data_IF_225845558821
#
_entry.id   IF_225845558821
#
_cell.length_a   1.000
_cell.length_b   1.000
_cell.length_c   1.000
_cell.angle_alpha   90.00
_cell.angle_beta   90.00
_cell.angle_gamma   90.00
#
_symmetry.space_group_name_H-M   'P 1'
#
loop_
_entity.id
_entity.type
_entity.pdbx_description
1 polymer ?
#
# COMPACT_ATOMS: atom_id res chain seq x y z
N UNK A 1 -13.83 -12.32 -16.50
CA UNK A 1 -12.56 -11.89 -16.94
C UNK A 1 -12.46 -10.04 -17.08
N UNK A 2 -11.38 -9.50 -16.43
CA UNK A 2 -11.07 -7.85 -16.90
C UNK A 2 -9.80 -7.73 -17.89
N UNK A 3 -10.25 -7.94 -18.81
CA UNK A 3 -8.96 -7.45 -20.17
C UNK A 3 -9.08 -5.43 -20.17
N UNK A 4 -7.84 -5.46 -19.82
CA UNK A 4 -7.07 -4.20 -20.26
C UNK A 4 -6.11 -3.90 -19.59
N UNK A 5 -5.59 -4.15 -18.38
CA UNK A 5 -4.31 -3.17 -17.99
C UNK A 5 -3.36 -4.15 -18.46
N UNK A 6 -2.45 -3.50 -19.27
CA UNK A 6 -0.96 -4.04 -19.07
C UNK A 6 0.03 -4.28 -17.61
N UNK A 7 0.78 -4.77 -18.23
CA UNK A 7 1.62 -5.24 -16.95
C UNK A 7 2.55 -3.77 -17.23
N UNK A 8 3.21 -3.21 -16.04
CA UNK A 8 3.88 -2.30 -15.87
C UNK A 8 5.32 -2.30 -17.01
N UNK A 9 5.69 -3.33 -17.07
CA UNK A 9 6.61 -3.69 -17.71
C UNK A 9 6.88 -3.58 -19.73
N UNK A 10 5.18 -3.85 -20.00
CA UNK A 10 4.48 -3.85 -21.28
C UNK A 10 4.03 -2.27 -21.84
N UNK A 11 3.88 -1.28 -20.60
CA UNK A 11 3.36 -0.30 -20.67
C UNK A 11 4.55 0.89 -21.44
N UNK A 12 4.22 2.23 -22.19
CA UNK A 12 4.90 3.18 -22.50
C UNK A 12 4.74 4.00 -21.38
N UNK A 13 5.96 4.82 -21.43
CA UNK A 13 5.77 5.61 -20.41
C UNK A 13 4.54 6.53 -20.37
N UNK A 14 3.96 7.44 -21.74
CA UNK A 14 2.87 8.16 -21.74
C UNK A 14 1.69 7.32 -20.80
N UNK A 15 1.68 6.13 -21.38
CA UNK A 15 0.53 5.16 -21.09
C UNK A 15 0.72 5.14 -19.02
N UNK A 16 1.95 4.90 -18.81
CA UNK A 16 1.96 4.79 -17.48
C UNK A 16 1.70 6.44 -16.62
N UNK A 17 2.40 7.38 -17.37
CA UNK A 17 1.79 8.88 -16.83
C UNK A 17 0.37 9.01 -16.94
N UNK A 18 -0.46 8.18 -17.68
CA UNK A 18 -1.83 8.66 -17.91
C UNK A 18 -2.84 8.09 -16.69
N UNK A 19 -1.87 6.75 -16.37
CA UNK A 19 -2.79 5.63 -15.34
C UNK A 19 -2.39 6.24 -14.11
N UNK A 20 -1.12 6.59 -13.93
CA UNK A 20 -0.53 7.19 -12.62
C UNK A 20 -1.76 8.88 -12.48
N UNK A 21 -1.87 9.47 -13.53
CA UNK A 21 -2.79 10.45 -13.27
C UNK A 21 -3.89 10.70 -13.27
N UNK A 22 -5.02 9.49 -13.52
CA UNK A 22 -6.23 8.55 -12.93
C UNK A 22 -5.87 8.07 -11.65
N UNK A 23 -4.80 7.36 -11.09
CA UNK A 23 -4.31 6.81 -9.86
C UNK A 23 -4.93 8.22 -9.05
N UNK A 24 -3.92 9.20 -8.81
CA UNK A 24 -4.22 10.56 -8.57
C UNK A 24 -5.64 11.44 -8.33
N UNK A 25 -5.62 11.22 -9.68
CA UNK A 25 -7.24 11.80 -9.20
C UNK A 25 -8.72 11.20 -8.79
N UNK A 26 -8.74 9.96 -8.37
CA UNK A 26 -8.80 9.09 -7.71
C UNK A 26 -8.50 8.45 -6.11
N UNK A 27 -7.51 9.19 -5.84
CA UNK A 27 -6.95 8.83 -4.31
C UNK A 27 -7.59 9.61 -2.91
N UNK A 28 -8.61 10.64 -3.58
CA UNK A 28 -9.16 11.12 -2.51
C UNK A 28 -10.16 9.84 -2.15
N UNK A 29 -11.37 9.12 -3.06
CA UNK A 29 -12.34 8.56 -2.95
C UNK A 29 -11.52 7.44 -2.22
N UNK A 30 -10.54 6.78 -3.21
CA UNK A 30 -9.61 5.51 -2.74
C UNK A 30 -9.58 5.19 -1.18
N UNK A 31 -8.94 6.99 -0.53
CA UNK A 31 -9.05 6.93 0.72
C UNK A 31 -10.28 6.51 1.75
N UNK A 32 -11.06 7.25 1.19
CA UNK A 32 -12.17 7.44 2.04
C UNK A 32 -13.22 5.92 1.80
N UNK A 33 -12.99 5.39 0.59
CA UNK A 33 -13.34 3.59 0.69
C UNK A 33 -12.92 3.02 2.15
N UNK A 34 -11.42 3.40 1.87
CA UNK A 34 -10.36 2.68 2.35
C UNK A 34 -11.02 2.72 4.24
N UNK A 35 -11.04 4.51 4.54
CA UNK A 35 -11.26 4.49 5.94
C UNK A 35 -12.74 3.54 6.03
N UNK A 36 -13.57 3.94 5.21
CA UNK A 36 -15.36 3.15 5.04
C UNK A 36 -14.85 1.61 5.76
N UNK A 37 -13.99 0.93 4.83
CA UNK A 37 -13.68 -0.48 5.08
C UNK A 37 -13.51 -0.66 6.82
N UNK A 38 -12.14 0.21 7.15
CA UNK A 38 -12.06 0.22 8.71
C UNK A 38 -12.71 0.19 9.67
N UNK A 39 -13.49 1.81 9.35
CA UNK A 39 -14.47 1.80 10.29
C UNK A 39 -16.20 1.05 10.82
N UNK A 40 -16.13 0.22 9.11
CA UNK A 40 -17.19 -0.96 9.49
C UNK A 40 -16.54 -1.85 9.83
N UNK A 41 -15.73 -2.36 10.14
CA UNK A 41 -15.05 -3.06 10.71
C UNK A 41 -14.86 -2.73 12.65
N UNK A 42 -15.41 -1.99 12.68
CA UNK A 42 -15.57 -1.70 14.07
C UNK A 42 -13.98 -0.85 14.76
N UNK A 43 -12.96 -0.45 13.87
CA UNK A 43 -11.79 0.10 14.50
C UNK A 43 -11.91 1.68 14.37
N UNK A 44 -11.61 2.38 14.99
CA UNK A 44 -12.10 3.96 15.22
C UNK A 44 -10.55 4.41 15.21
N UNK A 45 -10.43 5.74 14.30
CA UNK A 45 -9.10 6.44 13.95
C UNK A 45 -8.99 7.21 15.21
N UNK A 46 -8.21 6.54 16.12
CA UNK A 46 -7.77 7.77 17.31
C UNK A 46 -6.81 8.91 16.70
N UNK A 47 -6.36 9.67 17.55
CA UNK A 47 -5.36 10.72 17.14
C UNK A 47 -4.00 10.06 17.21
N UNK A 48 -3.77 9.21 17.31
CA UNK A 48 -2.60 8.64 17.98
C UNK A 48 -2.55 8.14 16.31
N UNK A 49 -1.72 7.97 15.05
CA UNK A 49 -1.58 7.21 13.74
C UNK A 49 -1.12 5.89 14.43
N UNK A 50 -0.28 5.81 15.46
CA UNK A 50 0.45 4.27 15.26
C UNK A 50 -0.56 3.57 16.11
N UNK A 51 -1.20 3.79 17.03
CA UNK A 51 -2.34 3.11 17.60
C UNK A 51 -3.12 2.39 16.13
N UNK A 52 -3.46 3.76 15.84
CA UNK A 52 -4.55 3.20 14.53
C UNK A 52 -4.08 2.47 13.80
N UNK A 53 -2.50 2.30 13.34
CA UNK A 53 -2.12 1.38 12.01
C UNK A 53 -1.78 0.05 12.89
N UNK A 54 -1.88 -0.02 14.21
CA UNK A 54 -1.36 -1.31 14.95
C UNK A 54 -2.77 -2.32 15.13
N UNK A 55 -4.21 -1.42 15.45
CA UNK A 55 -5.17 -1.97 15.30
C UNK A 55 -5.82 -2.18 13.71
N UNK A 56 -5.66 -1.59 12.93
CA UNK A 56 -5.56 -2.19 11.41
C UNK A 56 -5.05 -3.35 10.99
N UNK A 57 -3.86 -3.43 11.73
CA UNK A 57 -2.74 -4.75 11.24
C UNK A 57 -3.46 -5.84 11.73
N UNK A 58 -3.86 -5.65 13.35
CA UNK A 58 -4.01 -7.24 13.86
C UNK A 58 -5.30 -7.55 13.15
N UNK A 59 -6.66 -6.42 12.98
CA UNK A 59 -7.43 -6.80 12.28
C UNK A 59 -7.59 -7.71 10.89
N UNK A 60 -6.23 -7.35 10.12
CA UNK A 60 -6.19 -7.60 9.17
C UNK A 60 -5.43 -8.97 8.86
N UNK A 61 -4.88 -9.51 10.23
CA UNK A 61 -4.68 -11.05 10.30
C UNK A 61 -5.89 -11.92 10.48
N UNK A 62 -6.76 -11.05 11.26
CA UNK A 62 -8.12 -11.95 11.81
C UNK A 62 -8.65 -11.94 10.32
N UNK A 63 -9.19 -10.90 9.57
CA UNK A 63 -9.46 -11.61 8.27
C UNK A 63 -9.09 -12.29 7.39
N UNK A 64 -7.81 -12.19 7.29
CA UNK A 64 -6.55 -13.24 6.51
C UNK A 64 -6.57 -14.22 6.55
N UNK A 65 -6.52 -14.65 8.22
CA UNK A 65 -7.18 -16.35 9.03
C UNK A 65 -8.45 -16.51 8.51
N UNK A 66 -9.52 -15.82 8.21
CA UNK A 66 -10.71 -16.46 7.97
C UNK A 66 -11.34 -16.81 6.49
N UNK A 67 -10.62 -16.10 5.80
CA UNK A 67 -10.78 -16.26 4.71
C UNK A 67 -12.16 -15.18 3.81
N UNK A 68 -12.37 -14.59 4.81
CA UNK A 68 -14.20 -13.95 4.50
C UNK A 68 -13.88 -12.47 4.29
N UNK A 69 -13.53 -11.98 3.05
CA UNK A 69 -13.44 -10.18 3.17
C UNK A 69 -14.94 -9.89 1.66
N UNK A 70 -15.73 -8.80 2.05
CA UNK A 70 -16.41 -8.54 1.05
C UNK A 70 -15.92 -7.11 0.51
N UNK A 71 -14.71 -6.87 -0.43
CA UNK A 71 -14.07 -5.75 -1.05
C UNK A 71 -14.37 -5.80 -1.82
N UNK A 72 -14.68 -4.60 -3.00
CA UNK A 72 -14.26 -4.43 -4.60
C UNK A 72 -13.23 -4.56 -5.34
N UNK A 73 -13.35 -5.09 -6.14
CA UNK A 73 -12.04 -5.50 -6.81
C UNK A 73 -11.02 -4.43 -6.50
N UNK A 74 -9.76 -4.75 -6.78
CA UNK A 74 -8.24 -3.80 -6.50
C UNK A 74 -8.86 -2.99 -7.12
N UNK A 75 -8.38 -1.02 -6.94
CA UNK A 75 -7.95 -0.17 -7.99
C UNK A 75 -6.57 -0.28 -8.24
N UNK A 76 -6.65 -1.43 -9.40
CA UNK A 76 -5.27 -1.54 -10.45
C UNK A 76 -4.31 -0.94 -9.18
N UNK A 77 -3.25 -1.60 -8.25
CA UNK A 77 -2.29 -1.47 -8.22
C UNK A 77 -1.32 -2.52 -8.30
N UNK A 78 0.11 -2.28 -9.30
CA UNK A 78 1.17 -3.21 -10.08
C UNK A 78 1.03 -3.93 -8.32
N UNK A 79 0.70 -5.22 -8.46
CA UNK A 79 0.32 -6.05 -7.32
C UNK A 79 1.74 -6.97 -7.73
N UNK A 80 2.77 -6.89 -6.88
CA UNK A 80 4.15 -7.74 -7.03
C UNK A 80 3.69 -9.43 -7.54
N UNK A 81 3.54 -9.99 -8.64
CA UNK A 81 3.40 -11.15 -9.05
C UNK A 81 3.64 -11.72 -8.31
N UNK A 82 4.05 -12.15 -7.01
CA UNK A 82 5.12 -12.71 -6.09
C UNK A 82 4.31 -13.19 -4.52
N UNK A 83 3.06 -12.93 -4.55
CA UNK A 83 2.62 -13.33 -3.57
C UNK A 83 1.07 -14.36 -4.41
N UNK A 84 1.55 -15.37 -4.62
CA UNK A 84 0.63 -16.24 -5.21
C UNK A 84 0.12 -16.96 -4.57
N UNK A 85 0.33 -16.90 -2.71
CA UNK A 85 -0.66 -17.36 -1.60
C UNK A 85 -1.58 -17.04 -1.47
N UNK A 86 -1.99 -15.32 -1.28
CA UNK A 86 -2.65 -14.79 -1.32
C UNK A 86 -4.21 -15.07 -2.16
N UNK A 87 -5.51 -14.79 -1.48
CA UNK A 87 -6.49 -15.02 -2.38
C UNK A 87 -6.75 -13.45 -2.82
N UNK A 88 -7.61 -13.24 -4.29
CA UNK A 88 -7.53 -12.24 -4.79
C UNK A 88 -8.08 -10.65 -3.78
N UNK A 89 -9.24 -10.89 -3.27
CA UNK A 89 -9.54 -10.45 -2.14
C UNK A 89 -8.89 -9.77 -1.08
N UNK A 90 -8.12 -10.57 -0.71
CA UNK A 90 -6.61 -10.65 0.54
C UNK A 90 -5.96 -9.03 0.02
N UNK A 91 -5.35 -9.39 -1.58
CA UNK A 91 -4.59 -8.68 -2.33
C UNK A 91 -5.51 -7.48 -2.64
N UNK A 92 -6.83 -7.27 -2.73
CA UNK A 92 -6.93 -6.02 -2.93
C UNK A 92 -6.94 -5.21 -1.58
N UNK A 93 -7.56 -5.74 -0.46
CA UNK A 93 -7.61 -5.16 0.82
C UNK A 93 -6.28 -4.73 1.34
N UNK A 94 -4.95 -5.16 0.93
CA UNK A 94 -3.98 -5.09 0.86
C UNK A 94 -3.80 -3.38 0.65
N UNK A 95 -3.99 -3.96 -0.98
CA UNK A 95 -3.99 -2.45 -1.77
C UNK A 95 -4.50 -0.98 -0.90
N UNK A 96 -5.59 -1.56 -0.45
CA UNK A 96 -6.81 -0.22 0.18
C UNK A 96 -6.29 0.08 1.31
N UNK A 97 -5.19 -0.88 2.48
CA UNK A 97 -4.86 -0.21 3.38
C UNK A 97 -3.40 0.24 3.29
N UNK A 98 -2.78 0.02 2.61
CA UNK A 98 -1.72 0.69 1.73
C UNK A 98 -1.90 2.13 1.54
N UNK A 99 -3.03 2.53 0.83
CA UNK A 99 -3.68 3.63 0.62
C UNK A 99 -3.37 4.05 1.73
N UNK A 100 -4.48 3.69 2.56
CA UNK A 100 -4.63 4.62 3.98
C UNK A 100 -3.66 4.82 4.48
N UNK A 101 -2.26 4.10 4.91
CA UNK A 101 -1.18 4.23 5.82
C UNK A 101 0.00 5.04 4.46
N UNK A 102 -0.11 4.91 3.38
CA UNK A 102 0.41 6.13 2.88
C UNK A 102 -0.10 7.73 3.11
N UNK A 103 -1.14 8.15 2.91
CA UNK A 103 -2.01 8.74 4.23
C UNK A 103 -1.61 9.66 4.97
N UNK A 104 -1.65 8.24 5.95
CA UNK A 104 -0.85 8.97 7.60
C UNK A 104 0.61 9.28 7.39
N UNK A 105 1.36 8.43 6.56
CA UNK A 105 2.91 9.00 6.28
C UNK A 105 2.99 10.04 5.60
N UNK A 106 2.00 10.86 4.59
CA UNK A 106 2.19 12.15 4.48
C UNK A 106 1.74 13.44 5.25
N UNK A 107 0.94 13.03 6.24
CA UNK A 107 0.15 13.72 7.16
C UNK A 107 1.52 13.76 8.22
N UNK A 108 2.06 12.97 8.53
CA UNK A 108 3.01 12.82 9.27
C UNK A 108 4.53 13.18 9.18
N UNK A 109 5.08 12.86 7.59
CA UNK A 109 6.38 13.69 7.26
C UNK A 109 6.02 14.83 6.51
N UNK A 110 6.66 15.80 6.42
CA UNK A 110 6.72 16.65 5.39
C UNK A 110 7.44 16.23 4.24
N UNK A 111 7.03 16.92 3.19
CA UNK A 111 7.03 17.12 1.98
C UNK A 111 7.49 16.00 1.07
N UNK A 112 6.24 14.60 2.19
CA UNK A 112 6.00 13.40 1.13
C UNK A 112 5.39 13.33 0.12
N UNK A 113 5.29 12.91 -1.29
CA UNK A 113 4.12 12.35 -2.13
C UNK A 113 4.08 12.10 -3.18
N UNK A 114 3.16 11.57 -4.22
CA UNK A 114 3.33 10.43 -4.87
C UNK A 114 3.88 10.92 -5.98
N UNK A 115 4.79 9.84 -6.79
CA UNK A 115 5.59 10.41 -7.89
C UNK A 115 5.66 8.96 -8.57
N UNK A 116 5.60 8.64 -9.99
CA UNK A 116 5.78 7.48 -11.15
C UNK A 116 7.31 7.58 -11.20
N UNK A 117 7.81 6.20 -10.91
CA UNK A 117 8.94 5.62 -11.20
C UNK A 117 8.93 5.45 -13.25
N UNK A 118 10.05 5.94 -13.65
CA UNK A 118 9.79 6.02 -15.23
C UNK A 118 10.78 5.57 -15.64
N UNK A 119 12.25 5.98 -14.68
CA UNK A 119 13.66 6.25 -14.97
C UNK A 119 14.23 4.69 -15.98
N UNK A 120 13.98 3.55 -15.37
CA UNK A 120 14.69 2.39 -15.68
C UNK A 120 13.86 0.83 -15.60
N UNK A 121 13.74 0.74 -16.77
CA UNK A 121 13.05 -0.52 -16.88
C UNK A 121 13.34 -1.86 -16.56
N UNK A 122 14.87 -1.94 -15.58
CA UNK A 122 15.54 -2.72 -14.60
C UNK A 122 15.19 -2.44 -13.01
N UNK A 123 14.39 -1.28 -13.17
CA UNK A 123 14.18 -0.65 -11.58
C UNK A 123 12.72 -1.97 -11.47
N UNK A 124 12.97 -2.24 -10.06
CA UNK A 124 11.66 -3.23 -9.76
C UNK A 124 10.50 -2.33 -9.55
N UNK A 125 10.15 -0.93 -9.63
CA UNK A 125 9.30 -0.18 -9.21
C UNK A 125 9.01 0.60 -10.69
N UNK A 126 9.66 -0.11 -11.84
CA UNK A 126 9.36 0.50 -12.95
C UNK A 126 7.67 1.08 -13.82
N UNK A 127 7.27 1.94 -13.43
CA UNK A 127 6.00 2.22 -14.18
C UNK A 127 5.14 1.65 -12.45
N UNK A 128 5.18 2.17 -11.89
CA UNK A 128 4.55 1.99 -10.70
C UNK A 128 4.53 3.28 -9.41
N UNK A 129 3.75 3.95 -8.95
CA UNK A 129 3.44 4.69 -7.93
C UNK A 129 4.14 4.67 -7.14
N UNK A 130 5.04 5.39 -6.30
CA UNK A 130 5.78 5.22 -5.16
C UNK A 130 5.50 6.57 -4.38
N UNK A 131 5.75 6.79 -2.82
CA UNK A 131 6.02 7.29 -2.26
C UNK A 131 7.70 8.31 -1.72
N UNK A 132 7.68 9.29 -2.14
CA UNK A 132 9.17 10.07 -2.28
C UNK A 132 8.95 11.00 -1.58
N UNK A 133 9.74 11.61 -0.70
CA UNK A 133 10.52 12.50 0.02
C UNK A 133 11.16 13.48 -0.91
N UNK A 134 10.42 14.84 -0.44
CA UNK A 134 11.71 15.57 -1.37
C UNK A 134 12.91 15.42 -0.29
N UNK A 135 14.19 16.21 -1.83
CA UNK A 135 15.54 15.94 -0.65
C UNK A 135 15.80 14.43 -0.89
N UNK A 136 15.45 13.63 -0.79
CA UNK A 136 15.41 12.29 -0.27
C UNK A 136 15.76 11.16 -1.43
N UNK A 137 16.51 10.23 -1.48
CA UNK A 137 16.93 9.10 -2.29
C UNK A 137 15.81 7.48 -2.33
N UNK A 138 15.02 7.96 -1.27
CA UNK A 138 14.27 6.85 -0.28
C UNK A 138 13.02 7.01 -1.42
N UNK A 139 12.34 5.78 -1.65
CA UNK A 139 11.39 4.93 -2.66
C UNK A 139 10.49 4.33 -2.15
N UNK A 140 9.19 4.43 -1.99
CA UNK A 140 8.44 3.14 -0.99
C UNK A 140 7.30 2.99 -1.75
N UNK A 141 6.94 1.71 -2.18
CA UNK A 141 5.72 1.37 -2.57
C UNK A 141 5.00 1.02 -1.36
N UNK A 142 3.94 1.53 -1.20
CA UNK A 142 2.83 1.36 -0.11
C UNK A 142 2.88 -0.29 0.30
N UNK A 143 2.13 -1.09 -0.90
CA UNK A 143 1.46 -1.69 -0.73
C UNK A 143 2.14 -3.00 -0.47
N UNK A 144 4.25 -2.72 -0.08
CA UNK A 144 4.81 -4.25 0.28
C UNK A 144 4.51 -4.19 1.40
N UNK A 145 4.63 -2.78 2.75
CA UNK A 145 4.47 -2.99 3.90
C UNK A 145 3.46 -3.86 4.16
N UNK A 146 2.37 -3.88 3.67
CA UNK A 146 0.71 -4.56 4.10
C UNK A 146 1.49 -6.05 3.61
N UNK A 147 1.53 -6.46 2.56
CA UNK A 147 1.70 -7.66 1.61
C UNK A 147 3.09 -8.28 3.14
N UNK A 148 3.57 -7.47 2.87
CA UNK A 148 5.17 -8.15 4.32
C UNK A 148 5.06 -8.59 5.06
N UNK A 149 4.14 -7.31 5.60
CA UNK A 149 3.32 -7.38 7.02
C UNK A 149 2.82 -9.07 7.27
N UNK A 150 1.38 -8.86 6.23
CA UNK A 150 0.60 -10.19 6.28
C UNK A 150 1.53 -11.27 6.01
N UNK A 151 2.32 -11.57 4.97
CA UNK A 151 3.29 -12.91 5.19
C UNK A 151 3.85 -13.41 6.21
N UNK A 152 4.28 -12.49 6.78
CA UNK A 152 5.49 -12.20 8.19
C UNK A 152 4.04 -13.49 9.27
N UNK A 153 3.06 -12.78 9.24
CA UNK A 153 2.30 -13.12 10.18
C UNK A 153 1.74 -14.48 9.92
N UNK A 154 1.07 -14.74 8.63
CA UNK A 154 0.43 -15.51 7.78
C UNK A 154 1.42 -16.85 8.02
N UNK A 155 2.75 -16.37 7.31
CA UNK A 155 3.52 -18.04 7.20
C UNK A 155 4.29 -18.73 8.71
N UNK A 156 3.93 -17.50 9.69
CA UNK A 156 4.36 -18.15 11.19
C UNK A 156 6.07 -17.89 11.38
N UNK A 157 6.68 -16.84 10.58
CA UNK A 157 7.63 -16.52 10.97
C UNK A 157 8.26 -16.66 12.45
N UNK A 158 9.39 -16.83 12.87
CA UNK A 158 9.58 -17.00 14.24
C UNK A 158 9.83 -15.78 15.12
N UNK A 159 9.89 -14.47 14.24
CA UNK A 159 9.25 -13.20 15.20
C UNK A 159 8.61 -11.73 14.09
N UNK A 160 7.46 -12.33 13.80
CA UNK A 160 7.31 -11.68 12.51
C UNK A 160 6.75 -10.51 12.90
N UNK A 161 7.61 -9.10 12.61
CA UNK A 161 6.90 -7.64 12.63
C UNK A 161 5.67 -7.47 12.68
N UNK A 162 4.82 -6.53 13.79
CA UNK A 162 3.92 -5.92 13.76
C UNK A 162 3.78 -4.80 12.27
N UNK A 163 2.78 -4.41 11.98
CA UNK A 163 2.34 -2.97 10.83
C UNK A 163 2.57 -2.05 11.52
N UNK A 164 2.86 -1.83 12.66
CA UNK A 164 2.96 -0.05 13.08
C UNK A 164 4.94 -0.12 13.23
N UNK A 165 5.41 -1.22 13.43
CA UNK A 165 6.90 -1.71 13.18
C UNK A 165 7.24 -1.51 12.05
N UNK A 166 6.57 -1.48 11.26
CA UNK A 166 7.17 -1.46 9.77
C UNK A 166 7.06 0.03 8.95
N UNK A 167 5.72 0.56 9.58
CA UNK A 167 5.34 1.39 9.48
C UNK A 167 5.99 2.60 10.00
N UNK A 168 6.70 2.47 11.23
CA UNK A 168 7.92 3.66 11.96
C UNK A 168 9.00 3.02 11.49
N UNK A 169 9.48 2.14 10.50
CA UNK A 169 10.67 2.14 9.79
C UNK A 169 10.66 2.64 8.80
N UNK A 170 9.80 2.86 8.21
CA UNK A 170 9.59 3.87 6.83
C UNK A 170 9.25 5.33 6.97
N UNK A 171 8.93 5.74 8.15
CA UNK A 171 8.89 6.63 8.58
C UNK A 171 10.59 7.66 9.27
N UNK A 172 11.04 6.49 9.36
CA UNK A 172 12.53 6.77 10.24
C UNK A 172 13.30 6.80 8.89
N UNK A 173 12.91 5.80 7.46
CA UNK A 173 13.74 5.67 6.21
C UNK A 173 13.31 7.28 5.49
N UNK A 174 12.22 7.36 5.77
CA UNK A 174 11.97 8.76 4.60
C UNK A 174 12.85 9.61 5.51
N UNK A 175 12.67 10.01 6.47
CA UNK A 175 13.67 11.44 7.29
C UNK A 175 14.82 11.26 7.67
N UNK A 176 15.40 9.73 7.41
CA UNK A 176 17.20 9.98 7.37
C UNK A 176 17.66 10.02 6.27
N UNK A 177 16.56 9.75 5.20
CA UNK A 177 17.68 9.75 3.47
C UNK A 177 17.48 11.00 3.02
N UNK A 178 18.99 11.76 2.91
CA UNK A 178 19.36 12.80 2.15
C UNK A 178 20.49 12.75 0.94
#
# INVERSE_FOLDING_TARGET
MLSGTKRPHDMTRAEATEQFNEFIESLEWRIEYAKSIVKSSGIVETGDHREFVRAVGEWLVSVGELGTIPVEPNPKFGLPGAVLDLSFPTQSLCCWMALLFAEHLMDEVDGVHWTLCTDNKRNIYYHKPMLVREGSTAQLEPVNIVMNFLRGRLHKDRKPKTLDEFWLLWKEWLQAST
#
